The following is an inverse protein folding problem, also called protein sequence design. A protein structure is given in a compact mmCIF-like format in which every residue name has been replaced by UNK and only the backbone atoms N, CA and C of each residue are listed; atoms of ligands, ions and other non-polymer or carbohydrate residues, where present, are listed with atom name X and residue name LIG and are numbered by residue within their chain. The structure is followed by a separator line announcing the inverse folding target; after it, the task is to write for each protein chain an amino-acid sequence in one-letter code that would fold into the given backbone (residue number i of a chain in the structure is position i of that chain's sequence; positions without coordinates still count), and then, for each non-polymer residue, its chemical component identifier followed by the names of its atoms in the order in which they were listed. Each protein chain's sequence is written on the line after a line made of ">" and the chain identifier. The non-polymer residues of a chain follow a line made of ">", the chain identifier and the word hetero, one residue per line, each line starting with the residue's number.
data_IF_527295776237
#
_entry.id   IF_527295776237
#
_cell.length_a   1.000
_cell.length_b   1.000
_cell.length_c   1.000
_cell.angle_alpha   90.00
_cell.angle_beta   90.00
_cell.angle_gamma   90.00
#
_symmetry.space_group_name_H-M   'P 1'
#
loop_
_entity.id
_entity.type
_entity.pdbx_description
1 polymer ?
#
# COMPACT_ATOMS: atom_id res chain seq x y z
N UNK A 1 -4.65 5.77 -19.55
CA UNK A 1 -4.27 5.95 -18.35
C UNK A 1 -5.45 5.76 -17.23
N UNK A 2 -6.20 4.72 -16.89
CA UNK A 2 -7.08 4.79 -16.07
C UNK A 2 -7.08 4.95 -14.68
N UNK A 3 -7.97 6.25 -14.32
CA UNK A 3 -7.96 7.17 -13.09
C UNK A 3 -7.69 5.91 -11.84
N UNK A 4 -8.21 4.61 -12.15
CA UNK A 4 -8.63 4.07 -10.97
C UNK A 4 -7.02 3.18 -11.09
N UNK A 5 -6.55 3.04 -12.07
CA UNK A 5 -5.33 2.44 -11.54
C UNK A 5 -4.33 3.35 -11.00
N UNK A 6 -4.66 4.76 -11.51
CA UNK A 6 -4.00 5.96 -10.93
C UNK A 6 -4.15 5.84 -9.37
N UNK A 7 -4.93 5.66 -8.99
CA UNK A 7 -5.94 5.60 -7.40
C UNK A 7 -5.33 4.17 -6.72
N UNK A 8 -5.45 3.01 -7.07
CA UNK A 8 -4.71 1.80 -6.57
C UNK A 8 -3.20 2.26 -6.48
N UNK A 9 -2.46 2.84 -6.61
CA UNK A 9 -0.87 2.75 -7.21
C UNK A 9 -0.65 4.01 -5.86
N UNK A 10 -1.45 4.91 -5.88
CA UNK A 10 -1.95 5.83 -5.05
C UNK A 10 -1.64 5.31 -3.51
N UNK A 11 -3.29 4.54 -3.24
CA UNK A 11 -3.63 3.78 -1.91
C UNK A 11 -2.43 3.03 -1.74
N UNK A 12 -2.01 2.22 -2.64
CA UNK A 12 -0.72 1.01 -2.65
C UNK A 12 0.24 1.96 -1.28
N UNK A 13 0.73 2.86 -2.28
CA UNK A 13 1.82 3.49 -1.87
C UNK A 13 1.96 4.45 -0.56
N UNK A 14 1.02 5.08 -0.26
CA UNK A 14 0.30 5.23 1.09
C UNK A 14 -0.08 4.33 1.93
N UNK A 15 -0.16 2.80 1.99
CA UNK A 15 -0.17 1.84 3.01
C UNK A 15 1.30 1.31 3.24
N UNK A 16 2.17 1.24 1.84
CA UNK A 16 3.66 0.69 2.09
C UNK A 16 4.16 1.82 2.97
N UNK A 17 3.78 3.02 2.93
CA UNK A 17 5.31 4.09 3.29
C UNK A 17 4.54 4.71 4.50
N UNK A 18 3.32 5.04 4.30
CA UNK A 18 2.45 5.93 5.70
C UNK A 18 1.95 4.88 6.60
N UNK A 19 2.13 3.32 6.53
CA UNK A 19 1.87 2.43 7.75
C UNK A 19 2.75 3.07 8.99
N UNK A 20 4.30 3.35 8.78
CA UNK A 20 5.13 3.60 10.34
C UNK A 20 4.80 4.92 10.50
N UNK A 21 3.82 5.72 9.42
CA UNK A 21 3.91 7.50 10.13
C UNK A 21 2.42 6.91 11.45
N UNK A 22 1.39 6.29 10.62
CA UNK A 22 0.22 5.83 11.07
C UNK A 22 0.46 5.17 12.38
N UNK A 23 1.09 3.91 12.68
CA UNK A 23 1.48 3.22 13.52
C UNK A 23 1.95 4.14 14.32
N UNK A 24 3.03 5.31 14.52
CA UNK A 24 3.77 5.65 15.25
C UNK A 24 2.81 6.93 15.82
N UNK A 25 1.96 7.63 14.99
CA UNK A 25 0.73 8.82 15.62
C UNK A 25 -0.21 8.16 16.54
N UNK A 26 -0.69 6.57 16.18
CA UNK A 26 -1.78 6.25 17.07
C UNK A 26 -1.17 5.77 17.79
N UNK A 27 -0.13 5.53 18.44
CA UNK A 27 1.22 5.45 19.86
C UNK A 27 0.66 3.34 19.81
N UNK A 28 0.44 2.93 19.05
CA UNK A 28 0.18 1.25 18.97
C UNK A 28 1.65 0.58 19.08
N UNK A 29 1.95 0.04 20.24
CA UNK A 29 2.46 -0.89 20.19
C UNK A 29 2.25 -2.07 19.03
N UNK A 30 2.59 -2.04 17.76
CA UNK A 30 2.20 -2.42 16.92
C UNK A 30 3.53 -3.94 16.75
N UNK A 31 3.58 -4.76 16.72
CA UNK A 31 4.10 -5.61 16.35
C UNK A 31 4.70 -5.44 15.22
N UNK A 32 5.79 -5.65 14.81
CA UNK A 32 6.73 -5.47 13.81
C UNK A 32 6.50 -6.39 12.53
N UNK A 33 5.79 -7.70 13.16
CA UNK A 33 4.96 -8.16 12.50
C UNK A 33 3.82 -7.86 11.74
N UNK A 34 3.08 -7.14 12.41
CA UNK A 34 1.41 -6.29 12.14
C UNK A 34 1.83 -5.47 10.91
N UNK A 35 2.63 -4.82 11.11
CA UNK A 35 3.70 -3.76 10.25
C UNK A 35 3.88 -4.39 9.25
N UNK A 36 5.01 -5.09 9.29
CA UNK A 36 5.22 -5.91 8.16
C UNK A 36 3.86 -6.34 7.10
N UNK A 37 2.75 -6.97 7.43
CA UNK A 37 1.46 -7.35 6.98
C UNK A 37 0.89 -6.53 6.50
N UNK A 38 0.84 -5.43 7.12
CA UNK A 38 0.35 -4.02 6.26
C UNK A 38 0.85 -3.44 4.90
N UNK A 39 2.17 -3.84 5.38
CA UNK A 39 2.66 -3.10 4.09
C UNK A 39 2.71 -3.96 3.41
N UNK A 40 2.95 -5.34 3.46
CA UNK A 40 2.54 -6.53 2.10
C UNK A 40 1.14 -6.81 1.74
N UNK A 41 0.35 -6.07 2.25
CA UNK A 41 -0.92 -6.19 1.69
C UNK A 41 -0.66 -4.50 0.82
N UNK A 42 -0.80 -3.76 1.25
CA UNK A 42 -0.10 -2.51 0.51
C UNK A 42 0.68 -2.37 -0.83
N UNK A 43 1.21 -3.33 -0.63
CA UNK A 43 2.32 -3.98 -1.59
C UNK A 43 1.46 -4.73 -2.99
N UNK A 44 0.78 -5.74 -2.77
CA UNK A 44 0.14 -5.96 -3.41
C UNK A 44 -0.87 -5.58 -3.91
N UNK A 45 -1.60 -4.36 -3.33
CA UNK A 45 -2.63 -3.56 -3.89
C UNK A 45 -1.98 -2.44 -5.15
N UNK A 46 -0.77 -2.10 -4.75
CA UNK A 46 0.34 -1.37 -5.53
C UNK A 46 0.63 -1.82 -6.77
N UNK A 47 1.38 -3.45 -6.75
CA UNK A 47 1.22 -4.39 -8.06
C UNK A 47 0.12 -4.06 -8.73
N UNK A 48 -1.07 -4.82 -8.25
CA UNK A 48 -2.14 -4.57 -8.99
C UNK A 48 -2.28 -3.46 -9.65
N UNK A 49 -2.37 -2.53 -9.11
CA UNK A 49 -2.44 -1.10 -10.04
C UNK A 49 -1.55 -0.90 -10.83
N UNK A 50 -0.41 -1.26 -10.93
CA UNK A 50 1.04 -1.24 -11.63
C UNK A 50 0.55 -2.33 -12.75
N UNK A 51 0.26 -3.55 -12.67
CA UNK A 51 0.08 -4.26 -13.67
C UNK A 51 -0.98 -3.99 -14.80
N UNK A 52 -1.78 -3.46 -14.29
CA UNK A 52 -3.03 -2.43 -14.84
C UNK A 52 -2.69 -1.41 -15.60
N UNK A 53 -1.70 -0.82 -15.60
CA UNK A 53 -1.25 0.48 -16.52
C UNK A 53 -0.18 -0.11 -17.77
N UNK A 54 0.46 -1.32 -16.95
CA UNK A 54 1.22 -1.77 -18.56
C UNK A 54 0.29 -2.85 -19.20
N UNK A 55 -1.46 -2.76 -18.98
CA UNK A 55 -2.28 -3.28 -19.93
C UNK A 55 -2.11 -5.06 -19.66
N UNK A 56 -1.43 -5.13 -18.74
CA UNK A 56 -1.24 -6.89 -18.25
C UNK A 56 -2.19 -7.43 -18.12
N UNK A 57 -3.00 -6.82 -16.88
CA UNK A 57 -4.30 -7.06 -16.84
C UNK A 57 -5.19 -5.92 -17.04
#
# INVERSE_FOLDING_TARGET
>A
MDFISILLILIGSIMVYGTKHIFKVFKQNADDKRILTVKLIGLLIGLIGFLRIFDII
#
